data_IF_754491452522
#
_entry.id   IF_754491452522
#
_cell.length_a   1.000
_cell.length_b   1.000
_cell.length_c   1.000
_cell.angle_alpha   90.00
_cell.angle_beta   90.00
_cell.angle_gamma   90.00
#
_symmetry.space_group_name_H-M   'P 1'
#
loop_
_entity.id
_entity.type
_entity.pdbx_description
1 polymer ?
#
# COMPACT_ATOMS: atom_id res chain seq x y z
N UNK A 1 16.27 -8.06 9.79
CA UNK A 1 15.19 -8.32 8.39
C UNK A 1 15.23 -10.40 7.88
N UNK A 2 14.05 -10.05 8.62
CA UNK A 2 13.65 -11.77 8.51
C UNK A 2 13.31 -11.99 6.74
N UNK A 3 14.00 -12.05 6.23
CA UNK A 3 13.51 -12.38 4.71
C UNK A 3 14.34 -13.29 3.94
N UNK A 4 15.33 -14.51 5.03
CA UNK A 4 16.23 -15.13 4.91
C UNK A 4 15.34 -16.90 4.30
N UNK A 5 15.66 -17.49 3.56
CA UNK A 5 15.26 -18.94 3.33
C UNK A 5 15.47 -19.62 4.65
N UNK A 6 15.95 -19.57 5.74
CA UNK A 6 16.23 -20.05 6.79
C UNK A 6 14.98 -19.41 7.65
N UNK A 7 14.18 -18.35 7.84
CA UNK A 7 13.62 -17.59 8.91
C UNK A 7 12.31 -18.24 8.27
N UNK A 8 11.69 -19.20 7.07
CA UNK A 8 10.02 -20.25 7.14
C UNK A 8 10.86 -21.03 6.18
N UNK A 9 11.09 -21.71 6.28
CA UNK A 9 11.81 -23.27 5.17
C UNK A 9 10.07 -23.49 3.62
N UNK A 10 8.98 -22.98 4.71
CA UNK A 10 7.39 -23.29 4.01
C UNK A 10 7.30 -22.40 2.89
N UNK A 11 8.07 -20.89 3.03
CA UNK A 11 8.20 -20.12 1.74
C UNK A 11 9.28 -19.89 0.74
N UNK A 12 9.81 -20.83 0.96
CA UNK A 12 10.69 -21.38 -0.17
C UNK A 12 10.40 -22.58 -2.01
N UNK A 13 9.79 -22.56 -2.33
CA UNK A 13 9.37 -22.94 -3.72
C UNK A 13 9.18 -22.66 -5.13
N UNK A 14 8.67 -22.91 -6.20
CA UNK A 14 9.24 -22.64 -7.24
C UNK A 14 7.96 -21.88 -7.84
N UNK A 15 8.11 -20.79 -8.52
CA UNK A 15 6.49 -20.21 -8.99
C UNK A 15 6.77 -20.83 -10.49
N UNK A 16 5.99 -21.34 -11.26
CA UNK A 16 6.13 -21.49 -12.56
C UNK A 16 4.83 -20.74 -13.41
N UNK A 17 6.02 -20.15 -14.19
CA UNK A 17 5.47 -18.78 -15.51
C UNK A 17 5.70 -19.47 -16.60
N UNK A 18 4.57 -18.80 -17.70
CA UNK A 18 4.45 -19.55 -19.26
C UNK A 18 4.21 -18.15 -19.56
N UNK A 19 4.70 -17.66 -20.62
CA UNK A 19 4.37 -16.27 -21.40
C UNK A 19 3.82 -14.95 -20.31
N UNK A 20 4.84 -14.91 -19.18
CA UNK A 20 4.83 -13.95 -18.72
C UNK A 20 3.17 -14.38 -17.58
N UNK A 21 2.68 -15.34 -17.14
CA UNK A 21 1.66 -15.65 -16.34
C UNK A 21 1.92 -16.93 -15.05
N UNK A 22 1.22 -16.56 -14.51
CA UNK A 22 1.88 -17.65 -13.12
C UNK A 22 1.23 -18.44 -13.74
N UNK A 23 1.47 -19.96 -13.94
CA UNK A 23 0.49 -21.05 -14.23
C UNK A 23 0.57 -22.16 -13.00
N UNK A 24 1.62 -22.59 -12.01
CA UNK A 24 1.33 -22.96 -10.96
C UNK A 24 2.12 -22.85 -9.87
N UNK A 25 2.64 -23.43 -8.73
CA UNK A 25 3.23 -23.35 -7.56
C UNK A 25 3.76 -24.97 -6.96
N UNK A 26 4.95 -25.25 -7.59
CA UNK A 26 5.63 -26.41 -6.91
C UNK A 26 5.48 -26.84 -5.49
N UNK A 27 5.56 -27.68 -4.74
CA UNK A 27 5.99 -28.03 -3.49
C UNK A 27 7.50 -27.66 -2.83
N UNK A 28 7.42 -27.05 -1.49
CA UNK A 28 8.38 -26.41 -0.92
C UNK A 28 9.69 -27.26 -0.78
N UNK A 29 10.78 -26.54 -1.59
CA UNK A 29 11.84 -27.19 -1.86
C UNK A 29 12.49 -27.70 -0.31
N UNK A 30 13.33 -28.91 -0.46
CA UNK A 30 14.18 -29.71 0.28
C UNK A 30 14.87 -28.70 0.83
N UNK A 31 15.47 -28.76 2.27
CA UNK A 31 16.91 -27.93 3.12
C UNK A 31 18.15 -28.33 1.83
N UNK A 32 18.32 -29.27 1.76
CA UNK A 32 19.41 -29.40 0.55
C UNK A 32 19.02 -29.15 -0.55
N UNK A 33 18.39 -28.56 -1.38
CA UNK A 33 18.14 -28.43 -2.91
C UNK A 33 18.38 -26.31 -2.52
N UNK A 34 19.65 -26.53 -3.14
CA UNK A 34 19.82 -24.71 -3.55
C UNK A 34 19.78 -25.03 -5.53
N UNK A 35 18.96 -24.02 -5.68
CA UNK A 35 18.82 -23.44 -7.01
C UNK A 35 20.04 -22.97 -7.51
N UNK A 36 20.36 -23.01 -8.86
CA UNK A 36 21.91 -22.62 -9.58
C UNK A 36 21.21 -21.12 -9.81
N UNK A 37 20.09 -20.69 -10.17
CA UNK A 37 19.76 -19.11 -10.29
C UNK A 37 18.10 -19.09 -9.82
N UNK A 38 17.71 -17.47 -9.70
CA UNK A 38 16.44 -17.40 -9.27
C UNK A 38 15.60 -18.20 -10.98
N UNK A 39 16.05 -17.68 -11.97
CA UNK A 39 15.17 -18.63 -12.97
C UNK A 39 15.86 -19.58 -13.76
N UNK A 40 14.82 -20.69 -13.36
CA UNK A 40 15.59 -22.16 -13.95
C UNK A 40 14.10 -22.54 -14.92
N UNK A 41 14.89 -22.48 -15.95
CA UNK A 41 14.34 -23.21 -17.58
C UNK A 41 13.87 -24.68 -17.35
N UNK A 42 12.62 -24.73 -17.34
CA UNK A 42 11.61 -26.26 -17.66
C UNK A 42 11.51 -26.85 -18.25
N UNK A 43 11.34 -26.07 -19.26
CA UNK A 43 10.65 -27.00 -20.99
C UNK A 43 10.97 -25.16 -21.89
N UNK A 44 10.64 -24.93 -23.14
CA UNK A 44 10.74 -24.37 -23.80
C UNK A 44 10.01 -22.81 -23.53
N UNK A 45 8.78 -22.71 -22.98
CA UNK A 45 8.07 -21.89 -22.73
C UNK A 45 7.97 -21.62 -21.21
N UNK A 46 8.27 -22.72 -20.34
CA UNK A 46 8.15 -22.45 -18.62
C UNK A 46 9.40 -22.13 -17.68
N UNK A 47 9.09 -21.00 -17.14
CA UNK A 47 10.43 -21.38 -16.09
C UNK A 47 9.75 -21.48 -14.77
N UNK A 48 10.92 -21.65 -13.90
CA UNK A 48 10.85 -21.52 -12.72
C UNK A 48 11.41 -20.94 -11.66
N UNK A 49 10.38 -20.15 -11.08
CA UNK A 49 11.14 -18.80 -10.33
C UNK A 49 11.38 -19.27 -9.07
N UNK A 50 12.54 -19.08 -8.15
CA UNK A 50 12.93 -19.06 -7.00
C UNK A 50 13.13 -18.04 -6.54
N UNK A 51 12.54 -17.04 -5.25
CA UNK A 51 12.99 -15.97 -4.11
C UNK A 51 14.53 -16.24 -4.05
N UNK A 52 15.57 -15.61 -5.01
CA UNK A 52 16.78 -15.95 -5.14
C UNK A 52 16.87 -14.22 -5.43
N UNK A 53 18.13 -13.60 -4.52
CA UNK A 53 18.12 -11.86 -5.03
C UNK A 53 19.73 -11.99 -5.79
N UNK A 54 19.44 -10.63 -6.31
CA UNK A 54 20.52 -10.11 -7.53
C UNK A 54 22.04 -10.50 -6.77
N UNK A 55 22.03 -10.58 -5.45
CA UNK A 55 23.76 -11.69 -5.28
C UNK A 55 23.86 -12.72 -5.28
N UNK A 56 22.79 -13.47 -5.51
CA UNK A 56 22.30 -14.96 -5.43
C UNK A 56 21.90 -15.52 -4.37
N UNK A 57 21.72 -14.58 -2.84
CA UNK A 57 21.56 -14.98 -1.76
C UNK A 57 19.72 -15.87 -1.75
N UNK A 58 19.41 -16.97 -1.53
CA UNK A 58 18.49 -17.61 -1.21
C UNK A 58 17.40 -17.02 -0.04
N UNK A 59 16.24 -16.25 -0.21
CA UNK A 59 15.33 -15.49 0.23
C UNK A 59 14.23 -16.29 0.51
N UNK A 60 13.09 -15.62 0.50
CA UNK A 60 11.79 -16.29 1.04
C UNK A 60 10.92 -15.60 0.32
N UNK A 61 9.75 -16.43 0.07
CA UNK A 61 8.44 -15.74 -0.83
C UNK A 61 7.73 -14.89 0.76
N UNK A 62 7.14 -13.63 0.66
CA UNK A 62 6.26 -13.19 1.91
C UNK A 62 5.16 -14.27 2.02
N UNK A 63 4.82 -14.91 1.28
CA UNK A 63 3.45 -16.10 1.52
C UNK A 63 3.79 -17.89 1.36
N UNK A 64 3.83 -18.35 2.26
CA UNK A 64 3.65 -19.99 2.21
C UNK A 64 3.52 -20.73 1.30
N UNK A 65 3.81 -21.67 1.18
CA UNK A 65 3.05 -22.45 -0.06
C UNK A 65 1.35 -23.04 0.30
N UNK A 66 1.06 -23.30 1.31
CA UNK A 66 0.04 -23.74 1.68
C UNK A 66 -1.54 -22.57 1.91
N UNK A 67 -0.68 -21.30 1.72
CA UNK A 67 -1.95 -20.21 1.43
C UNK A 67 -1.87 -19.31 -0.09
N UNK A 68 -0.74 -19.50 -0.71
CA UNK A 68 -0.21 -18.64 -2.30
C UNK A 68 -1.54 -19.33 -2.97
N UNK A 69 -1.98 -20.03 -3.50
CA UNK A 69 -2.96 -20.70 -3.96
C UNK A 69 -4.31 -19.26 -3.82
N UNK A 70 -4.82 -19.44 -2.63
CA UNK A 70 -5.61 -18.07 -2.05
C UNK A 70 -5.60 -16.74 -2.64
N UNK A 71 -3.92 -15.98 -2.63
CA UNK A 71 -3.91 -14.66 -3.31
C UNK A 71 -3.22 -15.19 -4.75
N UNK A 72 -3.40 -15.73 -5.22
CA UNK A 72 -2.76 -16.05 -6.65
C UNK A 72 -3.66 -14.77 -7.88
N UNK A 73 -4.29 -14.42 -7.49
CA UNK A 73 -5.07 -13.32 -8.47
C UNK A 73 -4.87 -11.79 -7.81
N UNK A 74 -3.55 -12.10 -7.15
CA UNK A 74 -3.24 -11.07 -6.39
C UNK A 74 -1.20 -10.49 -6.86
N UNK A 75 -1.25 -11.95 -8.01
CA UNK A 75 0.16 -12.18 -8.25
C UNK A 75 0.33 -12.01 -9.41
N UNK A 76 1.50 -11.03 -9.79
CA UNK A 76 1.88 -11.04 -11.65
C UNK A 76 3.62 -10.63 -11.92
N UNK A 77 3.84 -11.37 -12.64
CA UNK A 77 5.20 -11.48 -13.09
C UNK A 77 5.59 -9.86 -13.75
N UNK A 78 6.35 -9.57 -13.57
CA UNK A 78 7.31 -8.41 -13.59
C UNK A 78 8.94 -8.58 -14.62
N UNK A 79 8.64 -8.08 -15.61
CA UNK A 79 9.74 -8.26 -16.61
C UNK A 79 9.46 -9.45 -17.88
N UNK A 80 10.60 -9.78 -18.42
CA UNK A 80 10.03 -10.73 -19.09
C UNK A 80 11.14 -12.07 -19.59
N UNK A 81 10.57 -13.31 -19.10
CA UNK A 81 10.27 -14.29 -18.78
C UNK A 81 11.32 -14.92 -20.09
N UNK A 82 11.68 -14.76 -21.24
CA UNK A 82 12.40 -14.92 -22.49
C UNK A 82 13.73 -14.42 -22.06
N UNK A 83 13.65 -13.81 -21.76
CA UNK A 83 15.52 -12.74 -21.10
C UNK A 83 15.86 -13.65 -19.35
N UNK A 84 15.15 -14.63 -18.85
CA UNK A 84 15.03 -14.74 -17.83
C UNK A 84 15.42 -14.31 -16.33
N UNK A 85 14.83 -12.77 -16.94
CA UNK A 85 14.75 -11.42 -15.82
C UNK A 85 13.30 -11.25 -15.35
N UNK A 86 13.22 -12.25 -14.65
CA UNK A 86 11.65 -11.82 -13.82
C UNK A 86 11.25 -11.87 -12.57
N UNK A 87 10.34 -11.03 -11.73
CA UNK A 87 9.74 -11.04 -10.34
C UNK A 87 8.92 -11.16 -10.53
N UNK A 88 8.46 -12.22 -8.99
CA UNK A 88 7.02 -11.75 -9.03
C UNK A 88 6.50 -10.99 -8.06
N UNK A 89 5.69 -10.64 -8.49
CA UNK A 89 4.82 -9.11 -7.39
C UNK A 89 3.84 -9.51 -7.03
N UNK A 90 3.32 -8.85 -5.99
CA UNK A 90 2.23 -8.86 -5.28
C UNK A 90 1.85 -7.63 -5.25
N UNK A 91 0.27 -7.43 -5.63
CA UNK A 91 -0.69 -6.34 -5.42
C UNK A 91 -1.52 -6.52 -4.65
N UNK A 92 -1.75 -5.63 -3.58
CA UNK A 92 -2.78 -5.40 -2.19
C UNK A 92 -3.82 -4.65 -2.69
N UNK A 93 -4.93 -4.81 -2.31
CA UNK A 93 -5.88 -3.94 -2.60
C UNK A 93 -6.40 -3.32 -1.11
N UNK A 94 -5.89 -4.20 -0.02
CA UNK A 94 -5.90 -3.37 1.34
C UNK A 94 -4.88 -3.59 2.10
N UNK A 95 -3.90 -2.09 2.58
CA UNK A 95 -3.12 -2.33 3.06
C UNK A 95 -2.97 -1.68 4.46
N UNK A 96 -2.16 -1.96 5.78
CA UNK A 96 -2.42 -1.38 7.07
C UNK A 96 -1.91 -0.22 6.98
N UNK A 97 -2.62 0.79 8.02
CA UNK A 97 -1.51 2.20 8.19
C UNK A 97 -0.47 1.86 8.98
N UNK A 98 0.63 2.78 8.85
CA UNK A 98 1.80 2.47 9.56
C UNK A 98 1.29 3.43 10.75
N UNK A 99 2.16 3.43 11.71
CA UNK A 99 2.01 4.14 12.73
C UNK A 99 3.01 5.20 12.74
N UNK A 100 3.78 5.37 12.19
CA UNK A 100 4.67 6.64 11.66
C UNK A 100 4.66 7.17 10.52
N UNK A 101 3.94 7.99 9.72
CA UNK A 101 3.78 8.74 8.35
C UNK A 101 4.58 9.58 7.90
N UNK A 102 5.81 8.87 6.95
CA UNK A 102 6.76 10.09 6.75
C UNK A 102 6.75 10.50 5.31
N UNK A 103 5.69 10.00 4.57
CA UNK A 103 5.71 10.93 3.28
C UNK A 103 5.51 12.41 3.47
N UNK A 104 5.90 13.32 2.22
CA UNK A 104 6.04 14.47 1.96
C UNK A 104 4.29 14.83 1.71
N UNK A 105 3.57 14.19 1.61
CA UNK A 105 2.35 14.48 1.30
C UNK A 105 1.91 14.67 2.60
N UNK A 106 2.19 14.55 4.02
CA UNK A 106 1.98 14.59 5.30
C UNK A 106 2.71 16.07 5.79
N UNK A 107 3.26 16.48 4.75
CA UNK A 107 3.89 18.14 5.75
C UNK A 107 2.58 18.89 5.81
N UNK A 108 2.54 19.57 7.31
CA UNK A 108 1.65 20.88 7.19
C UNK A 108 2.12 22.01 6.52
N UNK A 109 2.93 22.30 6.44
CA UNK A 109 3.68 23.08 5.87
C UNK A 109 2.97 23.40 4.14
N UNK A 110 3.46 22.18 3.18
CA UNK A 110 3.50 22.60 2.20
C UNK A 110 1.74 22.29 1.87
N UNK A 111 1.13 21.44 2.79
CA UNK A 111 -0.37 20.85 2.52
C UNK A 111 -1.40 21.27 3.14
N UNK A 112 -0.96 21.90 3.98
CA UNK A 112 -2.29 22.99 5.63
C UNK A 112 -1.88 24.18 5.44
N UNK A 113 -0.55 25.14 5.53
CA UNK A 113 -0.61 26.64 5.74
C UNK A 113 -0.68 27.30 4.13
N UNK A 114 0.65 26.42 3.50
CA UNK A 114 0.39 26.71 2.01
C UNK A 114 -1.46 26.49 1.05
N UNK A 115 -1.86 25.79 1.26
CA UNK A 115 -3.45 25.37 1.32
C UNK A 115 -3.99 26.82 1.88
N UNK A 116 -4.17 27.00 2.67
CA UNK A 116 -5.14 28.01 3.61
C UNK A 116 -4.20 29.39 3.53
N UNK A 117 -3.12 29.65 3.27
CA UNK A 117 -2.60 31.32 1.97
C UNK A 117 -3.11 31.41 1.00
N UNK A 118 -3.39 30.25 0.16
CA UNK A 118 -3.64 30.05 -1.11
C UNK A 118 -5.54 30.67 -1.01
N UNK A 119 -5.64 30.20 -0.21
CA UNK A 119 -7.45 30.28 0.23
C UNK A 119 -7.83 31.31 0.56
N UNK A 120 -6.23 32.57 0.93
CA UNK A 120 -6.48 33.49 1.51
C UNK A 120 -6.93 33.37 3.70
N UNK A 121 -7.38 32.21 4.19
CA UNK A 121 -7.63 31.74 5.10
C UNK A 121 -6.49 32.13 6.22
N UNK A 122 -6.68 32.91 7.40
CA UNK A 122 -5.41 33.21 8.32
C UNK A 122 -6.01 31.91 9.01
N UNK A 123 -5.18 31.26 9.36
CA UNK A 123 -4.74 30.08 10.41
C UNK A 123 -3.42 29.94 10.59
N UNK A 124 -2.93 29.75 12.04
CA UNK A 124 -2.06 28.93 12.14
C UNK A 124 -2.03 27.51 12.76
N UNK A 125 -1.05 26.65 11.93
CA UNK A 125 -0.86 25.48 12.07
C UNK A 125 -1.42 24.74 12.01
N UNK A 126 -2.34 24.51 10.89
CA UNK A 126 -3.28 23.42 10.05
C UNK A 126 -2.97 22.27 10.06
N UNK A 127 -3.32 20.97 9.93
CA UNK A 127 -2.90 20.07 9.41
C UNK A 127 -3.18 20.04 8.10
N UNK A 128 -2.34 18.75 7.52
CA UNK A 128 -1.98 18.45 6.11
C UNK A 128 -3.61 18.19 5.69
N UNK A 129 -3.91 18.33 4.82
CA UNK A 129 -5.13 17.94 4.46
C UNK A 129 -5.20 16.51 4.03
N UNK A 130 -3.73 15.56 3.67
CA UNK A 130 -3.69 14.37 3.21
C UNK A 130 -3.61 13.56 4.47
N UNK A 131 -2.96 13.97 5.69
CA UNK A 131 -3.57 13.46 6.53
C UNK A 131 -4.34 13.17 7.01
N UNK A 132 -5.54 14.41 7.21
CA UNK A 132 -6.69 14.29 7.36
C UNK A 132 -7.74 13.09 6.49
N UNK A 133 -6.83 13.20 4.94
CA UNK A 133 -8.00 12.15 4.24
C UNK A 133 -7.71 10.86 4.41
N UNK A 134 -6.13 10.52 4.93
CA UNK A 134 -6.17 9.33 5.11
C UNK A 134 -6.45 8.53 6.52
N UNK A 135 -7.08 9.76 7.71
CA UNK A 135 -6.98 9.18 9.09
C UNK A 135 -8.52 9.56 8.80
N UNK A 136 -9.51 9.83 7.79
CA UNK A 136 -10.91 9.07 7.58
C UNK A 136 -11.17 8.01 6.17
N UNK A 137 -10.48 7.82 5.36
CA UNK A 137 -9.96 6.48 4.67
C UNK A 137 -10.01 5.64 5.82
N UNK A 138 -8.86 5.37 7.06
CA UNK A 138 -9.26 4.20 7.68
C UNK A 138 -10.20 4.57 8.87
N UNK A 139 -10.60 5.51 9.35
CA UNK A 139 -12.00 5.17 10.38
C UNK A 139 -13.05 5.17 9.21
N UNK A 140 -13.56 5.48 8.42
CA UNK A 140 -14.27 4.83 7.89
C UNK A 140 -14.11 3.55 6.61
N UNK A 141 -12.68 2.62 7.14
CA UNK A 141 -12.37 1.30 6.42
C UNK A 141 -12.90 1.53 5.07
N UNK A 142 -12.62 2.45 4.46
CA UNK A 142 -12.46 2.93 2.70
C UNK A 142 -13.77 3.15 2.58
N UNK A 143 -15.17 2.90 3.41
CA UNK A 143 -16.14 3.72 2.90
C UNK A 143 -16.82 4.69 2.15
N UNK A 144 -17.36 4.25 0.78
CA UNK A 144 -17.89 6.17 0.64
C UNK A 144 -19.11 6.84 1.41
N UNK A 145 -19.14 6.32 2.13
CA UNK A 145 -20.11 6.99 3.31
C UNK A 145 -20.37 6.87 4.73
N UNK A 146 -20.92 7.87 5.58
CA UNK A 146 -20.34 7.93 7.00
C UNK A 146 -20.76 9.04 7.18
N UNK A 147 -20.45 9.56 8.87
CA UNK A 147 -20.03 10.62 9.62
C UNK A 147 -19.31 10.71 10.02
N UNK A 148 -18.64 12.09 10.20
CA UNK A 148 -16.97 12.34 10.73
C UNK A 148 -17.65 13.01 11.66
N UNK A 149 -17.16 13.01 12.89
CA UNK A 149 -17.23 14.50 13.92
C UNK A 149 -15.97 14.77 14.29
N UNK A 150 -15.44 15.93 14.05
CA UNK A 150 -14.32 16.55 14.21
C UNK A 150 -14.80 18.01 15.20
N UNK A 151 -14.18 17.58 16.93
CA UNK A 151 -14.47 18.29 18.54
C UNK A 151 -13.70 19.36 18.30
N UNK A 152 -12.60 19.19 17.52
CA UNK A 152 -11.65 20.88 17.24
C UNK A 152 -11.32 21.21 15.89
N UNK A 153 -12.37 21.48 15.47
CA UNK A 153 -12.08 21.67 14.47
C UNK A 153 -11.03 22.92 13.33
N UNK A 154 -10.65 23.57 14.29
CA UNK A 154 -9.23 24.77 13.88
C UNK A 154 -9.57 24.89 12.56
N UNK A 155 -9.25 24.89 11.65
CA UNK A 155 -9.21 25.41 9.98
C UNK A 155 -9.99 24.58 9.51
N UNK A 156 -10.78 24.20 9.73
CA UNK A 156 -12.05 23.32 9.22
C UNK A 156 -11.31 21.99 8.03
N UNK A 157 -10.08 21.53 8.48
CA UNK A 157 -9.39 20.21 7.46
C UNK A 157 -10.04 19.04 7.23
N UNK A 158 -10.94 19.03 8.36
CA UNK A 158 -11.35 17.86 8.44
C UNK A 158 -12.84 17.53 6.96
N UNK A 159 -13.41 19.45 7.26
CA UNK A 159 -14.37 19.76 5.98
C UNK A 159 -14.22 19.80 5.21
N UNK A 160 -13.12 20.16 4.71
CA UNK A 160 -12.25 20.12 3.36
C UNK A 160 -12.29 18.82 2.65
N UNK A 161 -11.08 17.98 3.55
CA UNK A 161 -10.80 16.43 3.40
C UNK A 161 -12.20 15.53 3.17
N UNK A 162 -13.27 15.82 3.54
CA UNK A 162 -14.65 14.97 3.34
C UNK A 162 -14.89 15.55 1.89
N UNK A 163 -15.31 16.55 1.80
CA UNK A 163 -15.54 17.43 0.28
C UNK A 163 -14.72 17.17 -0.72
N UNK A 164 -13.35 16.77 -0.17
CA UNK A 164 -12.84 16.56 -1.75
C UNK A 164 -12.56 15.05 -1.70
N UNK A 165 -12.89 13.93 -0.72
CA UNK A 165 -13.36 12.71 -1.02
C UNK A 165 -14.21 12.41 -1.47
N UNK A 166 -15.61 12.90 -1.31
CA UNK A 166 -16.74 12.99 -2.39
C UNK A 166 -16.44 13.31 -3.45
N UNK A 167 -15.77 14.51 -3.53
CA UNK A 167 -15.41 14.96 -5.36
C UNK A 167 -14.77 13.72 -6.18
N UNK A 168 -13.78 13.20 -5.47
CA UNK A 168 -12.80 11.91 -5.81
C UNK A 168 -13.58 10.74 -6.16
N UNK A 169 -14.58 10.25 -5.52
CA UNK A 169 -15.09 9.23 -5.47
C UNK A 169 -16.46 9.10 -5.69
N UNK A 170 -17.05 10.38 -5.62
CA UNK A 170 -18.64 10.19 -5.75
C UNK A 170 -19.26 9.89 -4.28
N UNK A 171 -18.52 9.80 -3.25
CA UNK A 171 -19.29 9.51 -1.92
C UNK A 171 -20.13 10.23 -1.52
N UNK A 172 -20.72 9.71 -0.32
CA UNK A 172 -21.86 10.61 0.18
C UNK A 172 -21.13 10.38 1.99
N UNK A 173 -20.08 11.09 2.41
CA UNK A 173 -19.44 10.96 3.54
C UNK A 173 -20.16 12.83 4.10
N UNK A 174 -20.24 12.83 5.42
CA UNK A 174 -21.05 13.44 6.19
C UNK A 174 -19.99 14.22 6.94
N UNK A 175 -20.05 15.30 7.45
CA UNK A 175 -18.76 15.89 8.53
C UNK A 175 -20.12 16.82 9.46
N UNK A 176 -19.84 16.89 10.94
CA UNK A 176 -19.98 18.14 11.61
C UNK A 176 -18.58 18.58 12.37
N UNK A 177 -18.61 19.75 12.20
CA UNK A 177 -17.73 20.39 12.81
C UNK A 177 -17.45 21.17 14.21
N UNK A 178 -17.05 21.25 14.93
CA UNK A 178 -17.44 21.52 16.18
C UNK A 178 -16.27 22.86 16.73
N UNK A 179 -16.31 23.82 16.60
CA UNK A 179 -14.95 25.11 17.21
C UNK A 179 -15.25 25.97 18.30
N UNK A 180 -14.66 26.43 19.38
CA UNK A 180 -15.28 27.38 20.19
C UNK A 180 -13.95 28.31 20.29
N UNK A 181 -13.04 28.27 19.10
CA UNK A 181 -12.18 29.79 18.87
C UNK A 181 -12.70 30.50 18.45
N UNK A 182 -11.88 31.73 18.30
CA UNK A 182 -12.08 32.98 17.38
C UNK A 182 -12.44 33.21 16.29
N UNK A 183 -11.24 32.02 15.82
CA UNK A 183 -11.40 31.81 14.46
C UNK A 183 -12.62 30.60 13.84
N UNK A 184 -13.25 30.96 14.45
CA UNK A 184 -14.58 29.71 13.53
C UNK A 184 -15.12 30.83 12.86
N UNK A 185 -15.83 31.61 12.23
CA UNK A 185 -16.21 32.64 11.40
C UNK A 185 -14.98 32.71 10.66
N UNK A 186 -14.11 32.84 10.41
CA UNK A 186 -13.02 33.54 9.58
C UNK A 186 -11.82 32.61 8.55
N UNK A 187 -12.08 31.03 9.24
CA UNK A 187 -10.89 30.02 9.25
C UNK A 187 -12.10 28.64 8.89
N UNK A 188 -12.90 27.88 9.89
CA UNK A 188 -13.57 26.92 10.86
C UNK A 188 -14.59 27.25 9.41
N UNK A 189 -15.38 27.86 9.07
CA UNK A 189 -16.70 28.18 8.85
C UNK A 189 -16.49 28.32 6.87
#
# INVERSE_FOLDING_TARGET
NNNLRTDAANCFYPIYVRNNEIIGFGDVSPDDYHPESRCIKIDENTIAVYPIDNNGVEKKWVFERGTVEGIRDQLWVKGDAQQGDIDIMRSKSVFRYKTTWTDKKYSANSYGSALLTAMNIPFDYPKSIYTVIDCVKAGLSDKDSGIVFDFFAGSGTTGHAIIRLNNEDKGARKYILAEMGNHFDTATK
#
